data_IF_584670792063
#
_entry.id   IF_584670792063
#
_cell.length_a   1.000
_cell.length_b   1.000
_cell.length_c   1.000
_cell.angle_alpha   90.00
_cell.angle_beta   90.00
_cell.angle_gamma   90.00
#
_symmetry.space_group_name_H-M   'P 1'
#
loop_
_entity.id
_entity.type
_entity.pdbx_description
1 polymer ?
#
# COMPACT_ATOMS: atom_id res chain seq x y z
N UNK A 1 -3.46 -10.19 20.30
CA UNK A 1 -3.31 -8.90 19.72
C UNK A 1 -3.39 -9.19 18.40
N UNK A 2 -3.99 -9.09 17.37
CA UNK A 2 -4.05 -8.95 15.99
C UNK A 2 -2.26 -8.04 15.48
N UNK A 3 -1.63 -8.87 14.89
CA UNK A 3 -0.28 -8.75 14.36
C UNK A 3 -0.65 -7.24 13.20
N UNK A 4 0.64 -6.17 13.12
CA UNK A 4 -0.05 -4.68 12.48
C UNK A 4 -0.53 -5.07 10.93
N UNK A 5 -1.15 -4.31 10.17
CA UNK A 5 -0.99 -4.39 8.63
C UNK A 5 -0.35 -3.33 7.75
N UNK A 6 0.03 -4.18 6.88
CA UNK A 6 0.97 -2.85 6.42
C UNK A 6 0.53 -2.43 5.00
N UNK A 7 0.16 -1.43 4.59
CA UNK A 7 -0.40 -1.19 3.42
C UNK A 7 1.00 -0.50 2.63
N UNK A 8 1.38 -1.15 2.04
CA UNK A 8 2.58 -0.91 0.81
C UNK A 8 2.39 -0.04 -0.73
N UNK A 9 2.88 0.74 -0.44
CA UNK A 9 2.78 1.75 -1.93
C UNK A 9 3.75 1.44 -2.84
N UNK A 10 4.30 0.78 -4.12
CA UNK A 10 4.95 0.84 -4.69
C UNK A 10 5.11 1.64 -6.12
N UNK A 11 6.33 2.51 -5.84
CA UNK A 11 6.79 2.83 -7.68
C UNK A 11 7.24 2.30 -8.10
N UNK A 12 6.97 1.55 -9.02
CA UNK A 12 7.64 0.32 -10.03
C UNK A 12 8.73 0.88 -11.04
N UNK A 13 8.79 2.45 -11.06
CA UNK A 13 9.38 3.42 -12.26
C UNK A 13 10.48 3.65 -10.92
N UNK A 14 11.75 3.12 -10.70
CA UNK A 14 12.28 3.93 -9.75
C UNK A 14 12.91 5.24 -10.06
N UNK A 15 13.41 5.04 -11.54
CA UNK A 15 14.21 6.68 -12.25
C UNK A 15 13.06 7.44 -12.19
N UNK A 16 11.46 7.45 -12.10
CA UNK A 16 10.90 8.29 -12.19
C UNK A 16 10.63 8.99 -11.13
N UNK A 17 11.12 10.99 -11.21
CA UNK A 17 11.04 11.68 -9.81
C UNK A 17 9.49 11.94 -9.34
N UNK A 18 9.81 11.81 -7.92
CA UNK A 18 8.87 12.18 -6.86
C UNK A 18 8.09 13.04 -7.63
N UNK A 19 6.63 12.79 -7.84
CA UNK A 19 5.65 13.64 -8.44
C UNK A 19 3.91 14.00 -8.33
N UNK A 20 3.40 15.06 -8.75
CA UNK A 20 2.18 15.31 -7.76
C UNK A 20 1.14 13.59 -7.85
N UNK A 21 1.31 13.08 -9.18
CA UNK A 21 0.61 11.48 -8.97
C UNK A 21 0.56 11.05 -7.64
N UNK A 22 2.24 10.70 -7.28
CA UNK A 22 2.42 10.48 -5.87
C UNK A 22 2.27 10.96 -5.19
N UNK A 23 2.12 12.03 -4.93
CA UNK A 23 1.24 13.17 -3.78
C UNK A 23 0.27 12.61 -3.70
N UNK A 24 -0.75 12.72 -4.30
CA UNK A 24 -2.29 12.57 -4.51
C UNK A 24 -2.14 11.11 -4.07
N UNK A 25 -1.79 10.26 -4.62
CA UNK A 25 -2.10 8.85 -4.14
C UNK A 25 -1.64 8.28 -2.44
N UNK A 26 -0.54 8.77 -2.58
CA UNK A 26 -0.42 8.71 -0.57
C UNK A 26 -1.25 10.17 0.13
N UNK A 27 -1.98 11.06 -0.16
CA UNK A 27 -2.42 11.32 0.26
C UNK A 27 -3.85 11.14 0.78
N UNK A 28 -3.99 10.17 -0.70
CA UNK A 28 -5.60 9.16 -0.42
C UNK A 28 -5.42 8.40 0.22
N UNK A 29 -4.24 7.47 0.40
CA UNK A 29 -4.21 6.24 1.23
C UNK A 29 -3.45 7.07 2.81
N UNK A 30 -3.43 7.85 2.85
CA UNK A 30 -3.22 8.63 4.73
C UNK A 30 -4.15 8.07 5.39
N UNK A 31 -5.67 8.92 5.32
CA UNK A 31 -6.84 8.71 5.82
C UNK A 31 -7.02 7.18 6.09
N UNK A 32 -7.18 6.67 4.92
CA UNK A 32 -7.59 4.77 5.13
C UNK A 32 -6.66 3.99 6.07
N UNK A 33 -4.93 4.56 5.72
CA UNK A 33 -4.13 4.07 7.42
C UNK A 33 -4.50 4.65 8.42
N UNK A 34 -4.91 5.96 8.78
CA UNK A 34 -5.23 6.56 9.86
C UNK A 34 -6.28 6.13 10.51
N UNK A 35 -7.43 5.41 9.55
CA UNK A 35 -8.86 5.27 10.40
C UNK A 35 -8.76 3.55 10.91
N UNK A 36 -8.14 2.81 9.72
CA UNK A 36 -8.05 1.64 10.45
C UNK A 36 -6.67 1.17 11.17
N UNK A 37 -5.82 2.18 11.07
CA UNK A 37 -4.89 1.48 12.24
C UNK A 37 -3.92 0.97 11.86
N UNK A 38 -3.27 1.39 10.04
CA UNK A 38 -2.57 0.27 9.48
C UNK A 38 -0.96 1.37 9.19
N UNK A 39 0.14 0.62 9.04
CA UNK A 39 1.34 0.99 8.74
C UNK A 39 1.21 1.02 7.16
N UNK A 40 1.91 2.52 6.80
CA UNK A 40 2.12 3.13 5.20
C UNK A 40 3.75 2.92 5.20
N UNK A 41 4.00 1.52 4.37
CA UNK A 41 5.30 2.00 3.33
C UNK A 41 5.14 2.22 2.01
N UNK A 42 6.27 3.13 2.06
CA UNK A 42 6.21 3.71 0.26
C UNK A 42 7.74 3.38 -0.01
N UNK A 43 7.64 2.35 -1.35
CA UNK A 43 8.24 1.59 -1.57
C UNK A 43 8.91 2.52 -3.13
N UNK A 44 10.25 2.44 -3.26
CA UNK A 44 11.07 2.87 -4.42
C UNK A 44 10.65 4.88 -5.13
N UNK A 45 10.00 4.99 -3.73
CA UNK A 45 9.73 6.58 -4.49
C UNK A 45 11.13 7.38 -4.12
N UNK A 46 11.55 8.59 -4.81
CA UNK A 46 12.85 9.00 -4.38
C UNK A 46 12.18 10.40 -3.79
N UNK A 47 12.34 9.63 -2.49
CA UNK A 47 12.09 10.86 -1.20
C UNK A 47 13.29 10.56 -0.17
N UNK A 48 14.08 11.49 0.04
CA UNK A 48 15.42 11.56 0.98
C UNK A 48 15.04 12.21 1.88
N UNK A 49 13.76 12.48 2.21
CA UNK A 49 13.78 13.21 3.54
C UNK A 49 13.62 11.83 4.72
N UNK A 50 13.38 11.86 5.98
CA UNK A 50 13.06 11.05 7.22
C UNK A 50 11.32 11.07 6.88
N UNK A 51 10.41 10.25 7.41
CA UNK A 51 8.97 9.90 7.40
C UNK A 51 8.26 11.27 8.29
N UNK A 52 8.96 12.22 9.18
CA UNK A 52 8.58 13.47 9.66
C UNK A 52 8.81 13.87 8.75
N UNK A 53 9.72 14.40 8.43
CA UNK A 53 10.24 15.64 7.43
C UNK A 53 9.33 15.66 6.00
N UNK A 54 9.09 14.16 5.55
CA UNK A 54 8.46 13.84 4.51
C UNK A 54 6.95 14.24 4.71
N UNK A 55 6.33 14.11 5.73
CA UNK A 55 4.83 14.03 5.63
C UNK A 55 4.99 15.70 5.88
N UNK A 56 5.57 16.60 6.72
CA UNK A 56 5.85 18.00 6.91
C UNK A 56 5.53 18.67 5.93
N UNK A 57 6.44 17.94 5.26
CA UNK A 57 6.84 18.55 3.63
C UNK A 57 5.28 18.59 2.64
N UNK A 58 4.67 17.65 2.90
CA UNK A 58 3.29 17.21 2.11
C UNK A 58 2.37 17.96 2.60
N UNK A 59 2.07 18.06 3.89
CA UNK A 59 1.06 18.61 4.23
C UNK A 59 0.79 20.30 4.39
N UNK A 60 2.35 20.85 3.87
CA UNK A 60 2.33 22.24 3.51
C UNK A 60 1.87 22.34 1.80
N UNK A 61 1.98 21.35 1.33
CA UNK A 61 1.31 20.85 -0.06
C UNK A 61 -0.19 21.54 -0.18
N UNK A 62 -0.56 22.39 -1.26
CA UNK A 62 -2.15 23.08 -1.17
C UNK A 62 -2.91 21.66 -2.10
N UNK A 63 -2.25 20.62 -2.81
CA UNK A 63 -2.80 20.22 -3.26
C UNK A 63 -3.42 18.68 -2.55
N UNK A 64 -2.92 18.24 -1.14
CA UNK A 64 -3.06 17.39 0.05
C UNK A 64 -4.21 17.94 0.80
N UNK A 65 -4.51 18.95 0.77
CA UNK A 65 -5.64 19.35 2.22
C UNK A 65 -5.95 18.29 3.32
N UNK A 66 -6.65 17.80 4.10
CA UNK A 66 -6.33 17.31 5.09
C UNK A 66 -5.52 15.92 5.07
N UNK A 67 -5.01 15.56 4.19
CA UNK A 67 -4.70 14.17 4.21
C UNK A 67 -3.01 14.15 4.76
N UNK A 68 -3.03 15.60 4.36
CA UNK A 68 -1.49 15.75 4.62
C UNK A 68 -1.28 15.59 6.90
N UNK A 69 -2.25 16.47 7.18
CA UNK A 69 -2.40 16.18 8.88
C UNK A 69 -2.47 14.41 9.06
N UNK A 70 -3.12 13.69 8.16
CA UNK A 70 -3.13 12.24 8.41
C UNK A 70 -1.69 11.69 8.61
N UNK A 71 -0.69 12.12 7.60
CA UNK A 71 0.62 12.15 7.47
C UNK A 71 1.14 11.90 8.42
N UNK A 72 1.18 13.57 9.20
CA UNK A 72 1.54 14.12 10.24
C UNK A 72 1.58 12.87 11.35
N UNK A 73 0.15 12.81 11.68
CA UNK A 73 -0.30 12.01 12.43
C UNK A 73 0.29 10.48 12.16
N UNK A 74 0.21 9.60 11.26
CA UNK A 74 1.05 8.77 11.01
C UNK A 74 2.37 8.59 11.17
N UNK A 75 3.33 9.67 10.96
CA UNK A 75 4.72 9.62 11.12
C UNK A 75 4.98 9.80 12.35
N UNK A 76 4.52 10.81 13.39
CA UNK A 76 4.67 11.11 15.01
C UNK A 76 4.35 9.53 15.60
N UNK A 77 3.17 8.22 15.38
CA UNK A 77 2.93 7.18 15.87
C UNK A 77 4.36 6.34 15.20
N UNK A 78 5.64 6.44 14.64
CA UNK A 78 6.16 5.31 13.52
C UNK A 78 5.69 4.53 12.41
N UNK A 79 4.13 5.31 12.10
CA UNK A 79 3.59 4.44 11.50
C UNK A 79 3.84 4.64 9.69
N UNK A 80 5.04 5.05 9.55
CA UNK A 80 5.30 5.71 8.17
C UNK A 80 7.14 4.62 8.02
N UNK A 81 7.14 3.92 6.67
CA UNK A 81 8.19 3.69 6.47
C UNK A 81 8.63 3.56 5.13
N UNK A 82 9.90 4.31 4.64
CA UNK A 82 10.00 4.85 3.06
C UNK A 82 11.29 4.06 3.19
N UNK A 83 11.45 2.80 2.12
CA UNK A 83 12.35 1.99 1.54
C UNK A 83 12.06 1.97 0.39
N UNK A 84 13.25 0.57 -0.22
CA UNK A 84 13.50 0.81 -1.83
C UNK A 84 13.47 -0.98 -1.71
N UNK A 85 13.42 -1.31 -3.10
CA UNK A 85 13.14 -3.09 -3.54
C UNK A 85 14.51 -3.48 -3.21
N UNK A 86 15.05 -4.72 -2.68
CA UNK A 86 13.51 -5.55 -2.23
C UNK A 86 12.71 -5.30 -1.20
N UNK A 87 11.64 -5.56 -0.91
CA UNK A 87 10.93 -5.82 0.32
C UNK A 87 11.53 -6.55 1.66
N UNK A 88 11.17 -6.07 2.18
CA UNK A 88 11.61 -6.46 3.78
C UNK A 88 10.74 -7.67 4.08
N UNK A 89 11.85 -8.89 4.65
CA UNK A 89 11.04 -9.83 5.42
C UNK A 89 9.77 -9.29 6.33
N UNK A 90 10.42 -8.33 7.51
CA UNK A 90 9.46 -8.16 8.37
C UNK A 90 8.28 -7.53 8.31
N UNK A 91 8.01 -7.34 6.39
CA UNK A 91 6.47 -6.81 6.44
C UNK A 91 5.74 -7.61 6.36
N UNK A 92 6.09 -9.17 6.85
CA UNK A 92 5.58 -10.33 6.55
C UNK A 92 4.91 -10.83 4.98
N UNK A 93 3.51 -11.60 5.44
CA UNK A 93 3.11 -12.53 4.30
C UNK A 93 2.34 -11.05 3.01
N UNK A 94 3.56 -11.18 1.57
CA UNK A 94 2.87 -10.52 0.72
C UNK A 94 1.62 -11.12 0.21
N UNK A 95 0.74 -10.00 0.08
CA UNK A 95 -0.48 -9.98 -1.06
C UNK A 95 -0.20 -8.99 -1.87
N UNK A 96 -0.34 -9.40 -3.02
CA UNK A 96 0.14 -7.96 -3.75
C UNK A 96 -1.91 -8.00 -4.59
N UNK A 97 -2.35 -7.01 -4.62
CA UNK A 97 -3.77 -6.59 -5.51
C UNK A 97 -3.62 -6.33 -6.80
N UNK A 98 -4.51 -7.92 -7.44
CA UNK A 98 -4.06 -7.10 -9.05
C UNK A 98 -5.62 -7.56 -9.69
N UNK A 99 -5.63 -7.09 -10.55
CA UNK A 99 -7.03 -7.54 -11.45
C UNK A 99 -6.43 -8.77 -12.20
N UNK A 100 -5.32 -9.33 -12.57
CA UNK A 100 -5.01 -11.07 -13.27
C UNK A 100 -4.36 -11.34 -12.23
N UNK A 101 -4.90 -12.03 -11.29
CA UNK A 101 -4.13 -13.23 -10.36
C UNK A 101 -3.98 -14.16 -10.72
N UNK A 102 -2.59 -14.97 -10.67
CA UNK A 102 -2.31 -16.43 -10.86
C UNK A 102 -3.12 -17.31 -9.91
N UNK A 103 -3.62 -18.16 -10.80
CA UNK A 103 -4.69 -19.28 -10.00
C UNK A 103 -4.30 -19.79 -9.00
N UNK A 104 -2.82 -20.02 -9.01
CA UNK A 104 -2.40 -21.12 -7.97
C UNK A 104 -1.59 -19.95 -6.27
N UNK A 105 -2.00 -18.92 -6.84
CA UNK A 105 -1.76 -17.80 -6.12
C UNK A 105 -2.98 -16.88 -5.59
N UNK A 106 -3.94 -17.08 -6.25
CA UNK A 106 -5.39 -16.31 -5.71
C UNK A 106 -6.05 -16.60 -4.78
N UNK A 107 -6.41 -15.30 -4.06
CA UNK A 107 -7.09 -15.80 -2.48
C UNK A 107 -8.42 -14.66 -2.47
N UNK A 108 -8.96 -14.97 -1.12
CA UNK A 108 -10.20 -14.09 -1.41
C UNK A 108 -10.20 -13.21 0.24
N UNK A 109 -10.71 -12.31 0.08
CA UNK A 109 -10.61 -11.26 1.19
C UNK A 109 -10.75 -12.20 2.48
N UNK A 110 -12.14 -12.71 2.48
CA UNK A 110 -11.91 -13.83 3.78
C UNK A 110 -10.69 -14.33 4.35
N UNK A 111 -10.54 -14.89 3.23
CA UNK A 111 -9.13 -15.85 3.81
C UNK A 111 -7.79 -14.67 4.12
N UNK A 112 -7.81 -13.61 3.24
CA UNK A 112 -6.77 -12.82 4.02
C UNK A 112 -7.00 -12.03 4.71
N UNK A 113 -8.07 -11.69 5.38
CA UNK A 113 -8.80 -11.30 6.67
C UNK A 113 -8.22 -12.48 8.02
N UNK A 114 -8.54 -13.59 7.81
CA UNK A 114 -8.21 -14.80 9.16
C UNK A 114 -7.03 -14.75 8.71
N UNK A 115 -6.05 -14.75 7.89
CA UNK A 115 -4.64 -14.84 8.04
C UNK A 115 -4.35 -13.32 8.74
N UNK A 116 -4.52 -12.24 8.52
CA UNK A 116 -4.14 -10.88 9.14
C UNK A 116 -4.42 -10.95 10.54
N UNK A 117 -5.36 -12.25 11.06
CA UNK A 117 -5.54 -12.10 12.56
C UNK A 117 -4.38 -12.66 12.90
N UNK A 118 -3.64 -13.78 12.34
CA UNK A 118 -2.29 -14.57 13.18
C UNK A 118 -1.14 -14.21 12.90
N UNK A 119 -1.45 -13.54 11.21
CA UNK A 119 0.18 -13.07 11.07
C UNK A 119 0.55 -11.53 10.49
N UNK A 120 1.57 -10.60 10.48
CA UNK A 120 1.69 -9.70 9.96
C UNK A 120 1.29 -10.09 8.80
N UNK A 121 0.84 -9.20 7.47
CA UNK A 121 0.55 -9.06 6.13
C UNK A 121 1.20 -7.50 5.95
N UNK A 122 1.66 -7.70 4.36
CA UNK A 122 1.85 -6.74 3.79
C UNK A 122 0.83 -6.26 2.07
N UNK A 123 -0.35 -5.59 2.27
CA UNK A 123 -1.02 -5.39 0.93
C UNK A 123 -0.58 -4.40 0.04
N UNK A 124 0.23 -4.65 -1.20
CA UNK A 124 0.73 -4.33 -2.08
C UNK A 124 0.09 -3.75 -3.26
N UNK A 125 0.23 -2.51 -3.34
CA UNK A 125 -0.16 -1.88 -4.67
C UNK A 125 0.72 -0.98 -5.17
N UNK A 126 0.71 -1.22 -6.73
CA UNK A 126 1.31 -0.54 -7.97
C UNK A 126 1.08 0.97 -7.85
N UNK A 127 1.70 1.82 -8.04
CA UNK A 127 1.56 3.07 -8.49
C UNK A 127 0.76 3.61 -9.69
N UNK A 128 0.93 2.70 -10.65
CA UNK A 128 0.67 2.32 -12.05
C UNK A 128 0.11 0.96 -12.18
N UNK A 129 -0.81 0.94 -12.92
CA UNK A 129 -1.48 -0.35 -13.84
C UNK A 129 -0.25 -0.90 -15.08
N UNK A 130 0.48 -0.39 -14.79
CA UNK A 130 1.78 -1.07 -16.01
C UNK A 130 2.68 -1.89 -15.17
N UNK A 131 2.52 -3.66 -16.20
CA UNK A 131 3.15 -4.40 -15.50
C UNK A 131 4.55 -4.58 -16.55
N UNK A 132 5.72 -3.62 -15.68
CA UNK A 132 7.19 -3.61 -16.10
C UNK A 132 8.11 -4.82 -15.02
N UNK A 133 9.41 -4.90 -14.84
CA UNK A 133 9.86 -5.95 -14.59
C UNK A 133 9.99 -5.87 -13.10
N UNK A 134 9.68 -4.77 -12.32
CA UNK A 134 9.51 -5.12 -11.13
C UNK A 134 8.22 -5.50 -10.81
N UNK A 135 7.01 -4.76 -11.29
CA UNK A 135 5.60 -5.57 -10.73
C UNK A 135 5.90 -6.80 -10.89
N UNK A 136 6.44 -7.32 -12.01
CA UNK A 136 6.38 -9.11 -12.72
C UNK A 136 7.30 -9.72 -11.38
N UNK A 137 7.83 -9.27 -10.81
CA UNK A 137 9.24 -9.79 -9.64
C UNK A 137 8.23 -9.74 -8.46
N UNK A 138 7.57 -8.75 -8.29
CA UNK A 138 6.70 -8.88 -6.94
C UNK A 138 5.61 -9.67 -7.05
N UNK A 139 4.49 -9.90 -8.27
CA UNK A 139 3.98 -10.87 -8.69
C UNK A 139 3.99 -12.33 -8.52
N UNK A 140 5.76 -13.04 -8.55
CA UNK A 140 6.27 -13.84 -8.48
C UNK A 140 6.39 -14.14 -6.92
N UNK A 141 7.11 -12.88 -6.59
CA UNK A 141 7.69 -13.60 -5.46
C UNK A 141 6.33 -13.08 -3.85
N UNK A 142 5.11 -12.39 -4.43
CA UNK A 142 4.32 -12.55 -3.87
C UNK A 142 3.67 -14.21 -3.07
N UNK A 143 3.16 -13.95 -2.09
CA UNK A 143 2.44 -15.22 -1.30
C UNK A 143 0.97 -15.01 -1.56
N UNK A 144 0.55 -14.91 -2.20
CA UNK A 144 -0.73 -14.28 -2.40
C UNK A 144 -1.19 -13.28 -3.41
N UNK A 145 -2.26 -13.23 -4.48
CA UNK A 145 -2.69 -12.18 -5.62
C UNK A 145 -4.32 -12.13 -5.16
N UNK A 146 -4.34 -11.10 -4.68
CA UNK A 146 -6.31 -10.56 -4.24
C UNK A 146 -6.68 -9.49 -5.62
N UNK A 147 -7.73 -10.41 -6.20
CA UNK A 147 -8.29 -9.48 -6.96
C UNK A 147 -9.68 -8.93 -6.10
N UNK A 148 -9.76 -8.03 -5.83
CA UNK A 148 -10.61 -7.29 -5.18
C UNK A 148 -12.37 -7.09 -5.68
N UNK A 149 -12.42 -7.29 -7.01
CA UNK A 149 -13.48 -6.83 -7.95
C UNK A 149 -13.76 -8.63 -8.21
N UNK A 150 -13.25 -9.44 -7.82
CA UNK A 150 -13.75 -10.97 -7.85
C UNK A 150 -14.27 -11.15 -9.60
N UNK A 151 -13.95 -10.74 -10.29
CA UNK A 151 -14.23 -10.54 -11.83
C UNK A 151 -12.94 -10.04 -12.46
N UNK A 152 -11.70 -9.75 -12.14
CA UNK A 152 -11.12 -9.48 -13.47
C UNK A 152 -11.05 -8.27 -14.19
N UNK A 153 -11.59 -7.32 -12.86
CA UNK A 153 -11.80 -5.72 -13.44
C UNK A 153 -10.73 -4.74 -13.02
N UNK A 154 -9.82 -4.14 -13.97
CA UNK A 154 -8.80 -3.38 -13.55
C UNK A 154 -9.51 -2.02 -12.70
N UNK A 155 -9.46 -1.83 -11.61
CA UNK A 155 -9.92 -0.78 -10.71
C UNK A 155 -8.25 0.69 -10.73
N UNK A 156 -9.17 1.38 -10.82
CA UNK A 156 -7.97 2.86 -10.50
C UNK A 156 -7.08 2.40 -9.04
N UNK A 157 -6.30 2.92 -9.36
CA UNK A 157 -5.21 2.37 -8.11
C UNK A 157 -6.36 2.82 -6.68
N UNK A 158 -6.16 3.81 -6.47
CA UNK A 158 -6.97 4.81 -5.32
C UNK A 158 -8.21 4.24 -4.91
N UNK A 159 -9.23 3.87 -6.15
CA UNK A 159 -9.82 2.86 -5.78
C UNK A 159 -10.07 1.27 -4.96
N UNK A 160 -8.89 0.82 -5.61
CA UNK A 160 -8.70 -0.57 -5.59
C UNK A 160 -8.08 -0.76 -3.75
N UNK A 161 -7.31 0.68 -3.38
CA UNK A 161 -7.06 0.73 -2.11
C UNK A 161 -7.91 1.12 -1.09
N UNK A 162 -8.91 1.64 -1.48
CA UNK A 162 -10.30 1.78 -0.86
C UNK A 162 -10.96 1.13 -0.24
N UNK A 163 -10.79 0.08 -1.60
CA UNK A 163 -11.71 -1.35 -1.24
C UNK A 163 -10.89 -2.34 -0.72
N UNK A 164 -10.14 -2.29 -0.72
CA UNK A 164 -9.30 -3.80 -0.09
C UNK A 164 -9.45 -3.15 1.00
N UNK A 165 -8.44 -2.13 1.61
CA UNK A 165 -8.55 -1.87 3.01
C UNK A 165 -9.81 -1.49 3.82
N UNK A 166 -10.64 -1.27 3.22
CA UNK A 166 -12.48 -1.24 3.82
C UNK A 166 -12.81 -2.50 4.11
N UNK A 167 -12.56 -3.63 2.54
CA UNK A 167 -13.41 -4.44 3.13
C UNK A 167 -12.43 -5.60 4.26
N UNK A 168 -10.42 -5.55 4.04
CA UNK A 168 -9.86 -6.23 5.07
C UNK A 168 -10.65 -5.60 6.56
N UNK A 169 -10.40 -4.47 6.59
CA UNK A 169 -10.45 -4.07 8.00
C UNK A 169 -12.02 -4.01 8.52
N UNK A 170 -13.07 -4.05 7.79
CA UNK A 170 -14.82 -4.36 8.55
C UNK A 170 -14.97 -6.06 8.28
N UNK A 171 -14.41 -6.82 8.18
CA UNK A 171 -14.78 -8.52 7.68
C UNK A 171 -14.46 -9.52 9.14
N UNK A 172 -15.99 -9.32 9.78
CA UNK A 172 -15.76 -10.20 11.19
C UNK A 172 -16.21 -11.58 10.82
#
# INVERSE_FOLDING_TARGET
>A
MAPPLNVVLVNSKSDEPFNDEHRRLIAKISPLCYAYNYHLVLVNFRIDDSPTDFAREMATSTSIGKGGERLIELAKKGKIKITKLPLSEDLGKIVICTSKPDKTKSENPKNIFALSKKRKIALIFGCDKKRNKNIRNLLQKADYHLDISCKGIQLSVDAEMGAVTSIINNLE
#
